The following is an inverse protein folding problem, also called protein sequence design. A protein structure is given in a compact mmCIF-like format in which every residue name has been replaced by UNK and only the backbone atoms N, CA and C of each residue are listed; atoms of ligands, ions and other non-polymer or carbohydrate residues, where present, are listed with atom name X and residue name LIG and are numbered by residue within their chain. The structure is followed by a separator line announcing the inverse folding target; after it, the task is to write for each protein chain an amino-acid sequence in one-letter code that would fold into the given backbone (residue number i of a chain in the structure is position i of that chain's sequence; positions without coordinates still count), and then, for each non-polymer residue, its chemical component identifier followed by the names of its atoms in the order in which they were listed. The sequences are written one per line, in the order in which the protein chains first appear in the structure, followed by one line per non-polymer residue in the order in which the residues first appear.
data_IF_907494016483
#
_entry.id   IF_907494016483
#
_cell.length_a   1.000
_cell.length_b   1.000
_cell.length_c   1.000
_cell.angle_alpha   90.00
_cell.angle_beta   90.00
_cell.angle_gamma   90.00
#
_symmetry.space_group_name_H-M   'P 1'
#
loop_
_entity.id
_entity.type
_entity.pdbx_description
1 polymer ?
#
# COMPACT_ATOMS: atom_id res chain seq x y z
N UNK A 1 -4.62 -13.39 18.42
CA UNK A 1 -3.20 -13.60 17.68
C UNK A 1 -2.83 -12.13 17.66
N UNK A 2 -1.57 -12.38 18.24
CA UNK A 2 -0.55 -10.90 18.52
C UNK A 2 -0.05 -11.00 16.77
N UNK A 3 -0.59 -10.04 16.41
CA UNK A 3 -0.22 -8.95 14.77
C UNK A 3 1.38 -8.77 15.15
N UNK A 4 2.18 -9.78 14.34
CA UNK A 4 3.74 -9.48 14.28
C UNK A 4 3.64 -9.41 12.87
N UNK A 5 4.64 -8.27 13.51
CA UNK A 5 5.20 -7.50 11.68
C UNK A 5 6.23 -8.91 11.40
N UNK A 6 6.07 -9.01 10.13
CA UNK A 6 7.17 -10.42 9.70
C UNK A 6 8.41 -9.75 9.92
N UNK A 7 9.57 -10.20 10.23
CA UNK A 7 11.08 -9.77 10.50
C UNK A 7 11.74 -9.84 9.25
N UNK A 8 12.23 -8.43 9.01
CA UNK A 8 12.50 -8.43 7.55
C UNK A 8 13.56 -7.24 7.69
N UNK A 9 15.19 -7.43 6.81
CA UNK A 9 16.16 -6.49 7.02
C UNK A 9 15.80 -4.85 6.80
N UNK A 10 15.93 -3.99 7.42
CA UNK A 10 15.25 -2.74 7.16
C UNK A 10 16.69 -2.11 6.12
N UNK A 11 18.04 -2.72 6.30
CA UNK A 11 19.02 -2.42 5.97
C UNK A 11 19.64 -2.37 4.39
N UNK A 12 18.81 -4.20 3.93
CA UNK A 12 18.13 -4.54 2.98
C UNK A 12 18.34 -3.98 2.02
N UNK A 13 18.56 -3.89 0.46
CA UNK A 13 18.44 -3.32 -0.78
C UNK A 13 16.87 -3.81 -0.71
N UNK A 14 15.94 -3.09 -1.53
CA UNK A 14 14.39 -3.45 -1.85
C UNK A 14 14.58 -4.12 -2.73
N UNK A 15 13.15 -5.54 -2.87
CA UNK A 15 13.07 -5.99 -3.70
C UNK A 15 12.38 -5.24 -5.10
N UNK A 16 11.44 -3.79 -5.24
CA UNK A 16 10.87 -3.19 -5.74
C UNK A 16 11.65 -1.89 -5.30
N UNK A 17 12.36 -0.90 -6.04
CA UNK A 17 12.63 0.24 -5.25
C UNK A 17 11.19 1.27 -6.70
N UNK A 18 10.94 2.04 -6.05
CA UNK A 18 9.94 3.13 -6.95
C UNK A 18 9.68 3.18 -8.28
N UNK A 19 10.94 2.88 -8.64
CA UNK A 19 10.61 2.78 -10.21
C UNK A 19 10.08 1.27 -10.99
N UNK A 20 11.03 0.25 -9.77
CA UNK A 20 10.31 -0.88 -10.50
C UNK A 20 8.84 -0.75 -10.08
N UNK A 21 8.53 0.05 -8.51
CA UNK A 21 6.97 -0.27 -8.64
C UNK A 21 6.04 0.64 -9.58
N UNK A 22 6.59 1.58 -10.29
CA UNK A 22 5.67 2.65 -10.97
C UNK A 22 5.64 1.55 -12.70
N UNK A 23 6.25 0.57 -12.65
CA UNK A 23 6.34 -0.69 -14.22
C UNK A 23 4.73 -1.85 -13.42
N UNK A 24 4.58 -1.79 -12.07
CA UNK A 24 2.94 -2.63 -11.77
C UNK A 24 2.09 -1.36 -11.56
N UNK A 25 2.20 0.02 -10.97
CA UNK A 25 1.53 0.55 -10.77
C UNK A 25 1.34 1.25 -11.64
N UNK A 26 -0.28 2.16 -12.23
CA UNK A 26 -0.51 3.34 -12.63
C UNK A 26 -0.40 4.67 -12.20
N UNK A 27 -0.35 4.39 -11.03
CA UNK A 27 -0.44 5.86 -9.81
C UNK A 27 1.43 6.52 -10.29
N UNK A 28 0.85 7.74 -10.29
CA UNK A 28 2.01 8.84 -10.40
C UNK A 28 1.96 9.92 -9.00
N UNK A 29 2.96 10.46 -9.16
CA UNK A 29 2.98 12.03 -8.34
C UNK A 29 1.80 12.52 -8.56
N UNK A 30 1.04 13.19 -7.79
CA UNK A 30 1.31 13.31 -6.44
C UNK A 30 0.13 12.31 -5.53
N UNK A 31 0.14 11.03 -6.27
CA UNK A 31 -0.84 10.13 -5.77
C UNK A 31 -0.15 8.93 -5.77
N UNK A 32 1.36 8.92 -5.81
CA UNK A 32 1.95 7.54 -5.99
C UNK A 32 2.63 7.53 -4.13
N UNK A 33 2.06 6.57 -3.61
CA UNK A 33 2.30 6.96 -1.98
C UNK A 33 3.17 5.26 -1.77
N UNK A 34 3.73 4.67 -2.56
CA UNK A 34 4.41 3.54 -2.37
C UNK A 34 5.82 3.66 -2.51
N UNK A 35 6.95 3.95 -1.87
CA UNK A 35 8.31 3.84 -2.01
C UNK A 35 9.03 2.77 -2.10
N UNK A 36 8.98 1.88 -1.89
CA UNK A 36 9.65 0.06 -2.09
C UNK A 36 8.92 -0.76 -1.22
N UNK A 37 8.99 -1.82 -2.12
CA UNK A 37 8.35 -3.35 -2.09
C UNK A 37 9.80 -4.28 -1.29
N UNK A 38 9.45 -4.46 -0.19
CA UNK A 38 10.97 -4.88 0.84
C UNK A 38 10.57 -6.45 0.64
N UNK A 39 9.54 -7.42 0.71
CA UNK A 39 9.32 -8.42 0.54
C UNK A 39 8.52 -8.91 0.24
N UNK A 40 8.38 -10.01 -0.83
CA UNK A 40 7.21 -10.50 -1.39
C UNK A 40 6.77 -11.86 -1.63
N UNK A 41 5.70 -12.70 -1.34
CA UNK A 41 5.76 -13.39 -1.91
C UNK A 41 4.75 -13.79 -2.85
N UNK A 42 3.62 -15.51 -2.79
CA UNK A 42 2.45 -15.49 -3.55
C UNK A 42 1.13 -14.81 -3.28
N UNK A 43 1.38 -14.42 -1.53
CA UNK A 43 0.29 -14.08 -0.79
C UNK A 43 0.39 -13.32 -0.28
N UNK A 44 1.41 -12.64 0.59
CA UNK A 44 1.94 -11.90 0.90
C UNK A 44 2.73 -10.69 0.26
N UNK A 45 3.10 -9.61 1.37
CA UNK A 45 3.68 -8.56 0.81
C UNK A 45 4.01 -7.51 1.73
N UNK A 46 5.57 -6.91 1.69
CA UNK A 46 5.55 -5.72 2.99
C UNK A 46 6.15 -4.44 1.89
N UNK A 47 4.75 -3.48 2.09
CA UNK A 47 5.35 -1.89 1.14
C UNK A 47 5.86 -1.39 2.36
N UNK A 48 6.52 -0.10 1.90
CA UNK A 48 6.84 0.94 2.47
C UNK A 48 6.92 2.65 1.94
N UNK A 49 6.14 2.94 2.99
CA UNK A 49 5.74 4.90 2.78
C UNK A 49 6.73 5.54 4.10
N UNK A 50 7.33 6.49 3.31
CA UNK A 50 8.07 7.30 4.16
C UNK A 50 7.33 8.54 4.39
N UNK A 51 7.04 9.24 5.22
CA UNK A 51 6.24 10.15 5.50
C UNK A 51 7.20 11.86 5.69
N UNK A 52 7.09 12.68 4.14
CA UNK A 52 7.90 13.73 4.62
C UNK A 52 6.73 15.13 4.83
N UNK A 53 7.18 15.91 5.20
CA UNK A 53 6.44 17.41 5.83
C UNK A 53 6.27 18.15 4.02
N UNK A 54 7.14 17.74 3.33
CA UNK A 54 7.12 17.89 2.17
C UNK A 54 6.03 17.43 0.82
N UNK A 55 5.08 16.80 1.45
CA UNK A 55 3.77 16.06 0.86
C UNK A 55 2.80 17.48 0.61
N UNK A 56 2.17 17.23 0.13
CA UNK A 56 1.03 18.59 -0.52
C UNK A 56 0.04 18.31 0.67
N UNK A 57 -0.24 17.41 0.71
CA UNK A 57 -1.42 17.16 2.19
C UNK A 57 -1.25 17.73 3.19
N UNK A 58 -0.33 18.09 3.94
CA UNK A 58 0.30 18.72 4.78
C UNK A 58 0.45 20.06 5.21
N UNK A 59 0.31 20.43 4.23
CA UNK A 59 -0.57 22.07 3.72
C UNK A 59 -1.37 22.20 4.36
N UNK A 60 -2.45 20.98 4.47
CA UNK A 60 -3.53 21.61 5.37
C UNK A 60 -4.31 20.63 6.06
N UNK A 61 -3.53 19.55 6.70
CA UNK A 61 -3.71 18.38 7.25
C UNK A 61 -2.91 18.24 8.46
N UNK A 62 -2.76 19.29 9.59
CA UNK A 62 -3.16 20.30 9.60
C UNK A 62 -2.24 21.42 9.64
N UNK A 63 -2.51 22.37 9.70
CA UNK A 63 -1.34 24.36 9.61
C UNK A 63 -1.00 23.84 11.30
N UNK A 64 -0.08 23.69 11.25
CA UNK A 64 0.96 23.72 13.02
C UNK A 64 0.54 22.43 13.54
N UNK A 65 -0.16 21.23 13.00
CA UNK A 65 -0.55 20.09 13.79
C UNK A 65 -0.16 19.27 12.30
N UNK A 66 0.58 19.06 11.72
CA UNK A 66 0.56 18.20 10.41
C UNK A 66 0.02 16.60 10.76
N UNK A 67 -0.52 15.89 10.30
CA UNK A 67 -1.02 14.74 10.34
C UNK A 67 -1.43 13.85 9.06
N UNK A 68 -1.03 12.78 8.57
CA UNK A 68 -0.98 12.05 7.68
C UNK A 68 -2.78 11.62 7.82
N UNK A 69 -3.59 12.27 6.12
CA UNK A 69 -5.06 11.88 6.37
C UNK A 69 -4.87 10.05 6.25
N UNK A 70 -5.68 9.58 7.12
CA UNK A 70 -6.27 8.08 7.14
C UNK A 70 -6.53 7.67 6.04
N UNK A 71 -7.08 8.45 5.46
CA UNK A 71 -7.73 7.65 3.78
C UNK A 71 -6.22 7.90 2.89
N UNK A 72 -4.96 8.53 3.29
CA UNK A 72 -3.89 8.23 2.06
C UNK A 72 -3.48 7.14 2.52
N UNK A 73 -3.44 6.68 4.29
CA UNK A 73 -2.71 6.12 4.78
C UNK A 73 -3.55 4.29 3.97
N UNK A 74 -4.67 3.92 3.66
CA UNK A 74 -5.57 3.40 3.32
C UNK A 74 -5.07 3.12 2.06
N UNK A 75 -4.92 3.96 1.34
CA UNK A 75 -4.80 3.72 -0.14
C UNK A 75 -2.93 3.70 -0.41
N UNK A 76 -2.36 4.31 0.54
CA UNK A 76 -0.89 3.54 -0.05
C UNK A 76 -1.14 2.20 0.47
N UNK A 77 -1.87 1.44 1.57
CA UNK A 77 -1.61 0.40 1.86
C UNK A 77 -2.46 -0.53 0.62
N UNK A 78 -3.56 0.13 -0.03
CA UNK A 78 -3.86 -0.89 -1.23
C UNK A 78 -3.12 -0.62 -2.28
N UNK A 79 -2.50 0.46 -2.23
CA UNK A 79 -1.28 0.39 -3.51
C UNK A 79 -0.25 -0.30 -3.37
N UNK A 80 0.34 -0.45 -2.34
CA UNK A 80 1.51 -2.09 -1.96
C UNK A 80 0.35 -3.27 -2.02
N UNK A 81 -1.06 -3.82 -1.87
CA UNK A 81 -1.66 -4.71 -2.40
C UNK A 81 -1.71 -4.66 -4.00
N UNK A 82 -2.12 -4.13 -4.45
CA UNK A 82 -1.89 -3.73 -6.03
C UNK A 82 -0.97 -3.99 -6.21
N UNK A 83 0.29 -3.99 -6.19
CA UNK A 83 2.04 -4.12 -6.39
C UNK A 83 1.57 -5.76 -6.31
N UNK A 84 1.36 -6.54 -5.49
CA UNK A 84 1.05 -8.36 -5.26
C UNK A 84 0.14 -8.83 -6.28
N UNK A 85 -1.12 -7.90 -6.40
CA UNK A 85 -1.74 -8.74 -7.31
C UNK A 85 -1.71 -7.96 -8.96
N UNK A 86 -1.41 -7.14 -9.48
CA UNK A 86 -0.59 -6.70 -10.71
C UNK A 86 0.88 -7.90 -11.03
N UNK A 87 0.94 -8.45 -10.26
CA UNK A 87 2.50 -9.57 -10.48
C UNK A 87 1.89 -10.68 -10.83
N UNK A 88 0.71 -10.95 -10.67
CA UNK A 88 0.21 -12.06 -11.08
C UNK A 88 -0.36 -12.25 -12.68
N UNK A 89 -0.03 -10.85 -13.31
CA UNK A 89 -0.40 -10.70 -14.88
C UNK A 89 0.74 -10.31 -15.65
N UNK A 90 0.79 -10.97 -16.77
CA UNK A 90 2.40 -10.86 -17.45
C UNK A 90 2.47 -9.60 -17.92
N UNK A 91 1.55 -8.25 -17.99
CA UNK A 91 1.68 -7.02 -18.68
C UNK A 91 0.62 -6.34 -17.63
N UNK A 92 1.12 -5.45 -16.34
CA UNK A 92 0.43 -5.35 -15.29
C UNK A 92 0.22 -3.83 -15.89
N UNK A 93 0.95 -2.63 -16.36
CA UNK A 93 1.27 -1.74 -17.07
C UNK A 93 -0.28 -1.50 -17.97
N UNK A 94 -0.82 -2.44 -18.25
CA UNK A 94 -2.25 -2.61 -19.10
C UNK A 94 -3.59 -2.41 -17.76
N UNK A 95 -3.39 -2.60 -16.96
CA UNK A 95 -4.25 -2.77 -15.72
C UNK A 95 -4.76 -1.93 -15.00
N UNK A 96 -5.80 -1.43 -14.32
CA UNK A 96 -6.19 -0.61 -13.29
C UNK A 96 -6.94 -1.29 -12.37
N UNK A 97 -6.31 -0.72 -11.03
CA UNK A 97 -6.74 -1.48 -9.77
C UNK A 97 -8.01 -0.56 -9.27
N UNK A 98 -9.16 -1.02 -9.19
CA UNK A 98 -10.37 -0.71 -8.40
C UNK A 98 -10.94 -0.92 -7.21
N UNK A 99 -11.19 -0.22 -6.10
CA UNK A 99 -11.28 -0.86 -5.01
C UNK A 99 -13.03 -1.23 -4.82
N UNK A 100 -13.21 -2.26 -4.68
CA UNK A 100 -14.68 -2.54 -3.74
C UNK A 100 -14.56 -2.35 -2.96
N UNK A 101 -14.42 -2.78 -2.08
CA UNK A 101 -15.17 -3.01 -0.57
C UNK A 101 -13.65 -2.45 0.33
N UNK A 102 -13.81 -1.68 1.87
CA UNK A 102 -13.36 -1.42 2.37
C UNK A 102 -13.79 -1.66 3.93
N UNK A 103 -13.30 -2.80 4.63
CA UNK A 103 -14.02 -3.27 6.08
C UNK A 103 -13.26 -3.31 7.19
N UNK A 104 -13.50 -2.69 8.20
CA UNK A 104 -13.26 -3.11 9.43
C UNK A 104 -11.98 -1.88 10.10
N UNK A 105 -11.90 -0.77 9.17
CA UNK A 105 -10.89 0.12 8.83
C UNK A 105 -10.60 0.88 10.58
N UNK A 106 -9.19 0.58 11.36
CA UNK A 106 -8.96 1.26 12.51
C UNK A 106 -7.60 1.76 12.24
N UNK A 107 -8.03 3.20 12.97
CA UNK A 107 -7.00 3.95 12.64
C UNK A 107 -6.30 3.87 14.36
N UNK A 108 -5.29 3.65 14.60
CA UNK A 108 -5.17 3.76 16.04
C UNK A 108 -3.57 4.56 16.54
N UNK A 109 -3.55 5.16 16.02
CA UNK A 109 -2.00 6.60 16.82
C UNK A 109 -2.07 6.96 14.55
N UNK A 110 -1.48 8.41 15.39
CA UNK A 110 -1.20 9.06 14.14
C UNK A 110 -0.45 8.88 13.73
N UNK A 111 -0.12 8.73 12.34
CA UNK A 111 0.75 9.22 11.60
C UNK A 111 1.53 10.83 11.29
N UNK A 112 2.45 11.13 11.34
CA UNK A 112 3.53 12.24 10.90
C UNK A 112 4.55 12.10 10.31
N UNK A 113 4.80 13.48 9.76
CA UNK A 113 6.15 13.60 9.39
C UNK A 113 7.45 13.08 9.85
N UNK A 114 8.46 12.48 9.41
CA UNK A 114 9.34 11.69 9.91
C UNK A 114 9.21 10.35 9.83
N UNK A 115 7.73 9.66 10.08
CA UNK A 115 7.50 7.98 10.24
C UNK A 115 7.77 7.55 9.08
N UNK A 116 8.11 6.39 9.34
CA UNK A 116 8.23 5.49 8.20
C UNK A 116 7.24 4.18 8.06
N UNK A 117 5.88 3.84 7.76
CA UNK A 117 5.03 3.27 7.62
C UNK A 117 5.28 2.03 7.05
N UNK A 118 5.23 0.76 7.80
CA UNK A 118 5.55 -0.41 7.24
C UNK A 118 4.30 -0.91 6.67
N UNK A 119 3.65 -1.33 5.92
CA UNK A 119 2.93 -2.11 5.36
C UNK A 119 2.61 -3.34 5.48
N UNK A 120 1.90 -4.39 6.35
CA UNK A 120 2.13 -5.95 5.81
C UNK A 120 0.77 -6.26 5.08
N UNK A 121 0.62 -6.82 4.53
CA UNK A 121 -0.93 -7.51 3.98
C UNK A 121 -0.88 -9.00 3.63
N UNK A 122 -1.57 -9.31 3.14
CA UNK A 122 -1.65 -11.28 3.28
C UNK A 122 -3.20 -11.15 2.09
N UNK A 123 -3.11 -12.17 1.10
CA UNK A 123 -4.83 -12.52 0.95
C UNK A 123 -5.37 -13.16 1.33
N UNK A 124 -6.66 -13.20 1.47
CA UNK A 124 -8.18 -13.75 2.67
C UNK A 124 -7.96 -14.73 1.61
N UNK A 125 -8.00 -14.60 0.49
CA UNK A 125 -8.52 -16.09 -0.59
C UNK A 125 -7.62 -16.18 -1.73
N UNK A 126 -7.50 -17.44 -2.60
CA UNK A 126 -7.06 -16.69 -3.75
C UNK A 126 -7.96 -16.20 -4.75
N UNK A 127 -6.81 -15.34 -5.30
CA UNK A 127 -7.49 -14.48 -6.48
C UNK A 127 -8.47 -14.72 -7.09
N UNK A 128 -9.66 -14.96 -7.62
CA UNK A 128 -10.59 -15.05 -8.57
C UNK A 128 -11.46 -14.38 -9.31
N UNK A 129 -11.43 -14.13 -10.99
CA UNK A 129 -11.89 -13.10 -12.01
C UNK A 129 -11.18 -12.10 -11.91
N UNK A 130 -10.10 -11.47 -11.21
CA UNK A 130 -9.45 -10.25 -10.88
C UNK A 130 -9.71 -9.86 -9.99
N UNK A 131 -10.60 -10.75 -9.12
CA UNK A 131 -10.60 -10.04 -7.26
C UNK A 131 -9.87 -10.71 -6.39
N UNK A 132 -9.26 -9.68 -5.80
CA UNK A 132 -8.63 -9.85 -4.65
C UNK A 132 -9.25 -9.70 -3.62
N UNK A 133 -9.01 -9.92 -2.22
CA UNK A 133 -9.41 -9.68 -0.80
C UNK A 133 -8.19 -9.59 -0.09
N UNK A 134 -7.41 -8.54 0.98
CA UNK A 134 -6.77 -8.97 1.09
C UNK A 134 -7.05 -8.28 3.08
N UNK A 135 -6.16 -8.59 3.93
CA UNK A 135 -6.04 -8.12 5.32
C UNK A 135 -4.86 -7.44 5.41
N UNK A 136 -4.70 -6.11 5.50
CA UNK A 136 -3.79 -5.41 5.46
C UNK A 136 -3.76 -4.24 6.84
N UNK A 137 -2.24 -4.48 7.79
CA UNK A 137 -1.56 -3.93 8.59
C UNK A 137 -0.87 -2.50 8.32
N UNK A 138 -0.29 -1.68 8.93
CA UNK A 138 0.25 -0.74 8.92
C UNK A 138 1.09 -0.16 9.89
N UNK A 139 1.99 0.04 10.04
CA UNK A 139 2.88 -0.13 11.51
C UNK A 139 4.10 0.95 11.05
N UNK A 140 4.51 1.79 12.46
CA UNK A 140 5.49 2.66 12.98
C UNK A 140 5.85 2.66 14.09
N UNK A 141 7.24 2.65 13.89
CA UNK A 141 7.90 2.17 14.81
C UNK A 141 8.20 0.42 15.40
N UNK A 142 7.61 -0.38 14.93
CA UNK A 142 6.91 -1.39 15.45
C UNK A 142 5.33 -1.41 15.75
N UNK A 143 4.81 -0.65 16.23
CA UNK A 143 3.37 -0.24 16.58
C UNK A 143 2.27 -0.10 16.01
N UNK A 144 1.55 -0.67 15.90
CA UNK A 144 0.42 -0.73 14.84
C UNK A 144 -0.85 0.48 14.62
N UNK A 145 -0.37 1.01 13.52
CA UNK A 145 -1.28 1.96 13.52
C UNK A 145 -2.67 2.16 12.58
N UNK A 146 -2.80 1.44 12.11
CA UNK A 146 -3.70 1.11 10.60
C UNK A 146 -3.58 -0.72 10.45
N UNK A 147 -4.77 -0.94 10.49
CA UNK A 147 -5.56 -1.77 9.67
C UNK A 147 -7.01 -1.82 8.73
N UNK A 148 -7.19 -2.78 7.98
CA UNK A 148 -8.16 -2.86 7.04
C UNK A 148 -7.98 -4.14 6.63
N UNK A 149 -9.57 -4.72 6.47
CA UNK A 149 -9.85 -5.95 5.39
C UNK A 149 -10.59 -5.24 3.91
N UNK A 150 -9.97 -5.53 2.66
CA UNK A 150 -9.54 -4.54 1.46
C UNK A 150 -10.68 -5.29 0.99
N UNK A 151 -11.24 -5.16 -0.66
CA UNK A 151 -11.32 -5.91 -1.74
C UNK A 151 -10.84 -5.09 -2.78
N UNK A 152 -9.94 -4.95 -4.31
CA UNK A 152 -9.95 -4.63 -5.23
C UNK A 152 -10.20 -5.67 -6.59
N UNK A 153 -10.61 -4.87 -7.69
CA UNK A 153 -11.05 -5.55 -8.64
C UNK A 153 -9.49 -4.86 -9.97
N UNK A 154 -8.79 -6.24 -10.58
CA UNK A 154 -7.93 -5.71 -11.95
C UNK A 154 -8.88 -5.38 -12.86
N UNK A 155 -8.64 -4.78 -13.75
CA UNK A 155 -9.68 -4.45 -14.79
C UNK A 155 -8.63 -4.13 -16.68
N UNK A 156 -8.11 -5.00 -17.14
CA UNK A 156 -7.67 -4.36 -18.39
C UNK A 156 -8.09 -3.05 -18.69
N UNK A 157 -7.24 -2.05 -18.95
CA UNK A 157 -7.18 -0.70 -19.75
C UNK A 157 -8.23 -1.25 -21.32
N UNK A 158 -9.57 -0.52 -21.47
CA UNK A 158 -10.09 -0.68 -22.74
C UNK A 158 -8.80 -0.25 -24.02
N UNK A 159 -9.16 -1.07 -24.37
CA UNK A 159 -7.98 -0.42 -26.24
C UNK A 159 -8.39 0.73 -26.44
N UNK A 160 -7.23 1.98 -26.55
CA UNK A 160 -7.20 3.08 -27.11
C UNK A 160 -8.08 3.18 -28.85
N UNK A 161 -9.08 3.58 -28.93
CA UNK A 161 -9.57 3.38 -30.56
C UNK A 161 -8.79 4.14 -31.34
#
# INVERSE_FOLDING_TARGET
MELKLPEFDIYAKPLFDVEAVQKFLPHRPPFLFVDKIMLMDDKSIVGVKNVTMNEPFFVGHFPGAPVMPGVIQVEAMAQVGGVLMLNTVPDPENYLTFFLTIDGIKFRDKVVPGDTIIFYLELLSPIRRGICEMVGNGFVGGKLVLEATMKALIKRKPEEV
#
